data_IF_381351888062
#
_entry.id   IF_381351888062
#
_cell.length_a   1.000
_cell.length_b   1.000
_cell.length_c   1.000
_cell.angle_alpha   90.00
_cell.angle_beta   90.00
_cell.angle_gamma   90.00
#
_symmetry.space_group_name_H-M   'P 1'
#
loop_
_entity.id
_entity.type
_entity.pdbx_description
1 polymer ?
#
# COMPACT_ATOMS: atom_id res chain seq x y z
N UNK A 1 12.29 -7.10 -17.02
CA UNK A 1 10.99 -8.39 -16.46
C UNK A 1 10.82 -7.66 -14.54
N UNK A 2 9.67 -7.34 -14.68
CA UNK A 2 8.89 -6.08 -13.75
C UNK A 2 7.93 -7.43 -13.61
N UNK A 3 8.26 -7.29 -12.17
CA UNK A 3 6.78 -8.05 -11.55
C UNK A 3 6.08 -7.05 -10.71
N UNK A 4 4.82 -7.53 -10.95
CA UNK A 4 3.52 -6.27 -11.06
C UNK A 4 2.87 -5.97 -9.42
N UNK A 5 3.66 -4.88 -8.92
CA UNK A 5 3.36 -4.28 -7.48
C UNK A 5 2.47 -3.09 -8.15
N UNK A 6 1.09 -3.45 -7.66
CA UNK A 6 0.32 -1.98 -8.25
C UNK A 6 0.57 -1.48 -7.18
N UNK A 7 0.84 -0.04 -7.64
CA UNK A 7 0.77 1.22 -7.00
C UNK A 7 -0.61 1.60 -6.29
N UNK A 8 -0.84 1.40 -5.34
CA UNK A 8 -1.99 1.91 -5.21
C UNK A 8 -2.09 3.65 -5.25
N UNK A 9 -3.26 4.15 -6.00
CA UNK A 9 -3.13 5.80 -6.28
C UNK A 9 -3.50 6.78 -5.19
N UNK A 10 -2.77 7.23 -4.68
CA UNK A 10 -3.25 8.55 -3.86
C UNK A 10 -3.13 9.89 -4.68
N UNK A 11 -4.30 10.19 -4.93
CA UNK A 11 -4.74 11.81 -5.22
C UNK A 11 -5.21 12.25 -4.09
N UNK A 12 -4.31 12.89 -3.33
CA UNK A 12 -4.70 14.00 -2.18
C UNK A 12 -4.88 15.46 -3.14
N UNK A 13 -6.56 15.80 -3.81
CA UNK A 13 -7.03 16.88 -3.97
C UNK A 13 -6.95 17.81 -2.85
N UNK A 14 -6.26 19.04 -3.23
CA UNK A 14 -6.25 19.95 -1.65
C UNK A 14 -7.70 20.90 -2.33
N UNK A 15 -8.58 19.96 -1.99
CA UNK A 15 -10.13 21.34 -1.53
C UNK A 15 -9.85 21.79 -0.64
N UNK A 16 -10.35 22.93 -0.40
CA UNK A 16 -9.99 24.06 0.55
C UNK A 16 -11.34 23.61 1.25
N UNK A 17 -11.90 23.91 2.93
CA UNK A 17 -12.90 23.47 3.02
C UNK A 17 -13.87 25.11 2.99
N UNK A 18 -15.16 24.92 2.42
CA UNK A 18 -15.95 25.49 2.61
C UNK A 18 -16.96 25.77 3.54
N UNK A 19 -17.20 26.46 4.44
CA UNK A 19 -17.92 26.13 5.97
C UNK A 19 -19.15 26.47 5.58
N UNK A 20 -19.80 25.23 6.14
CA UNK A 20 -21.24 25.02 6.19
C UNK A 20 -21.26 24.69 7.55
N UNK A 21 -22.41 25.40 8.26
CA UNK A 21 -22.68 25.12 9.60
C UNK A 21 -23.71 23.84 9.87
N UNK A 22 -23.94 23.07 10.88
CA UNK A 22 -24.60 22.01 11.19
C UNK A 22 -23.65 20.61 10.69
N UNK A 23 -22.92 20.08 11.09
CA UNK A 23 -22.87 18.59 11.11
C UNK A 23 -22.17 18.45 12.78
N UNK A 24 -22.61 17.89 13.59
CA UNK A 24 -22.00 17.39 15.11
C UNK A 24 -20.99 17.03 14.63
N UNK A 25 -19.06 17.44 14.16
CA UNK A 25 -18.37 16.60 14.27
C UNK A 25 -17.97 15.18 15.46
N UNK A 26 -18.57 14.36 15.04
CA UNK A 26 -17.69 12.97 16.03
C UNK A 26 -15.70 12.95 15.94
N UNK A 27 -15.44 13.84 17.80
CA UNK A 27 -14.27 13.88 17.46
C UNK A 27 -13.56 13.02 16.92
N UNK A 28 -12.45 12.96 16.51
CA UNK A 28 -11.42 11.95 15.58
C UNK A 28 -11.10 11.27 17.20
N UNK A 29 -11.12 9.94 16.97
CA UNK A 29 -10.23 9.22 18.48
C UNK A 29 -8.85 9.98 18.43
N UNK A 30 -8.38 9.56 19.57
CA UNK A 30 -7.15 10.58 20.08
C UNK A 30 -5.92 9.21 19.50
N UNK A 31 -5.38 9.76 18.97
CA UNK A 31 -4.11 9.31 18.09
C UNK A 31 -2.71 9.05 19.10
N UNK A 32 -2.79 7.96 19.29
CA UNK A 32 -1.90 7.88 20.82
C UNK A 32 -0.50 8.07 19.95
N UNK A 33 -0.11 8.88 20.85
CA UNK A 33 0.64 10.29 21.23
C UNK A 33 2.21 9.52 20.14
N UNK A 34 2.27 10.10 19.13
CA UNK A 34 4.03 10.38 18.52
C UNK A 34 4.68 10.46 19.84
N UNK A 35 5.88 10.10 19.53
CA UNK A 35 7.36 10.42 20.42
C UNK A 35 7.09 12.18 20.51
N UNK A 36 7.59 12.77 22.10
CA UNK A 36 8.20 13.98 22.05
C UNK A 36 9.21 14.19 21.18
N UNK A 37 10.12 13.42 20.54
CA UNK A 37 11.52 12.92 19.65
C UNK A 37 10.64 13.53 17.85
N UNK A 38 9.63 12.51 17.74
CA UNK A 38 9.17 12.39 16.72
C UNK A 38 8.25 13.51 16.31
N UNK A 39 7.44 14.36 17.36
CA UNK A 39 6.83 15.54 16.88
C UNK A 39 7.72 16.40 16.86
N UNK A 40 8.88 17.10 17.89
CA UNK A 40 9.75 17.97 17.46
C UNK A 40 10.48 17.85 16.10
N UNK A 41 10.76 16.40 15.83
CA UNK A 41 11.57 16.44 14.61
C UNK A 41 10.55 16.94 13.05
N UNK A 42 8.94 16.40 13.13
CA UNK A 42 8.47 16.92 12.17
C UNK A 42 8.34 18.33 12.55
N UNK A 43 7.99 19.23 13.66
CA UNK A 43 7.98 20.47 13.37
C UNK A 43 9.11 21.27 12.41
N UNK A 44 10.27 20.80 13.49
CA UNK A 44 11.52 21.14 12.65
C UNK A 44 11.75 21.42 11.10
N UNK A 45 11.58 19.95 10.61
CA UNK A 45 11.52 19.47 9.45
C UNK A 45 10.43 20.84 8.51
N UNK A 46 9.34 20.77 9.26
CA UNK A 46 8.42 21.64 8.70
C UNK A 46 8.63 23.56 8.77
N UNK A 47 9.07 23.65 10.01
CA UNK A 47 9.50 24.99 9.94
C UNK A 47 10.65 25.15 8.33
N UNK A 48 11.74 24.61 8.58
CA UNK A 48 12.35 24.39 7.55
C UNK A 48 12.66 24.83 6.10
N UNK A 49 11.14 23.97 5.79
CA UNK A 49 10.72 23.91 4.46
C UNK A 49 9.75 24.82 4.57
N UNK A 50 9.01 25.31 5.27
CA UNK A 50 8.28 26.68 5.27
C UNK A 50 9.26 28.23 4.85
N UNK A 51 10.26 28.40 5.68
CA UNK A 51 11.16 28.97 5.41
C UNK A 51 11.97 29.28 4.01
N UNK A 52 11.73 28.16 3.46
CA UNK A 52 12.40 28.33 2.19
C UNK A 52 11.79 29.62 1.19
N UNK A 53 12.40 30.12 0.28
CA UNK A 53 11.58 31.15 -0.65
C UNK A 53 10.37 30.38 -0.93
N UNK A 54 9.40 31.54 -1.28
CA UNK A 54 8.26 30.74 -2.22
C UNK A 54 8.39 29.86 -3.25
N UNK A 55 9.31 30.40 -4.37
CA UNK A 55 9.81 30.19 -5.53
C UNK A 55 10.09 28.87 -5.61
N UNK A 56 11.31 28.30 -4.56
CA UNK A 56 12.06 27.12 -4.09
C UNK A 56 10.64 25.95 -3.56
N UNK A 57 9.90 27.25 -2.44
CA UNK A 57 8.45 25.75 -2.36
C UNK A 57 7.76 25.37 -3.53
N UNK A 58 7.50 26.35 -4.77
CA UNK A 58 6.60 25.74 -5.64
C UNK A 58 7.34 24.98 -6.62
N UNK A 59 9.18 25.62 -6.84
CA UNK A 59 9.47 24.17 -7.90
C UNK A 59 9.29 22.73 -7.15
N UNK A 60 9.64 22.71 -6.06
CA UNK A 60 9.53 21.99 -4.67
C UNK A 60 8.61 21.11 -5.33
N UNK A 61 6.87 21.74 -5.06
CA UNK A 61 6.04 20.88 -5.07
C UNK A 61 5.52 20.73 -6.54
N UNK A 62 6.01 21.48 -7.82
CA UNK A 62 5.78 21.14 -9.11
C UNK A 62 6.61 19.99 -8.88
N UNK A 63 7.76 20.09 -8.36
CA UNK A 63 8.97 18.57 -8.95
C UNK A 63 8.08 17.28 -8.03
N UNK A 64 7.53 17.57 -7.08
CA UNK A 64 7.00 16.05 -6.55
C UNK A 64 5.66 15.79 -6.97
N UNK A 65 5.00 16.38 -7.55
CA UNK A 65 4.16 15.87 -8.55
C UNK A 65 4.32 15.20 -9.85
N UNK A 66 5.18 15.77 -10.60
CA UNK A 66 5.80 15.54 -11.70
C UNK A 66 6.67 14.05 -11.44
N UNK A 67 7.31 13.43 -10.05
CA UNK A 67 8.33 12.30 -9.43
C UNK A 67 7.10 11.27 -9.64
N UNK A 68 5.87 12.27 -8.94
CA UNK A 68 4.84 10.94 -8.63
C UNK A 68 4.52 10.35 -10.07
N UNK A 69 3.75 10.98 -10.69
CA UNK A 69 3.62 10.82 -12.29
C UNK A 69 4.60 9.59 -13.03
N UNK A 70 5.85 10.55 -13.07
CA UNK A 70 6.66 9.12 -13.61
C UNK A 70 7.01 8.19 -12.66
N UNK A 71 6.74 8.05 -11.51
CA UNK A 71 6.43 7.04 -10.55
C UNK A 71 5.33 6.05 -10.69
N UNK A 72 3.80 6.59 -10.83
CA UNK A 72 2.63 5.95 -11.42
C UNK A 72 2.91 5.71 -12.97
N UNK A 73 3.66 6.11 -14.38
CA UNK A 73 3.80 5.84 -15.33
C UNK A 73 5.11 4.65 -15.06
N UNK A 74 5.50 4.03 -14.37
CA UNK A 74 6.19 3.00 -13.72
C UNK A 74 7.50 3.18 -14.29
N UNK A 75 7.46 4.72 -14.58
CA UNK A 75 9.22 5.03 -15.12
C UNK A 75 10.26 5.64 -14.07
N UNK A 76 11.15 3.72 -13.26
CA UNK A 76 11.12 4.21 -11.82
C UNK A 76 12.47 4.98 -11.47
N UNK A 77 13.34 4.76 -12.91
CA UNK A 77 14.61 5.30 -12.72
C UNK A 77 14.24 7.08 -13.19
N UNK A 78 13.82 7.11 -13.49
CA UNK A 78 13.63 8.39 -13.68
C UNK A 78 13.08 9.37 -12.46
N UNK A 79 12.09 8.70 -12.00
CA UNK A 79 11.37 9.05 -10.78
C UNK A 79 12.59 9.18 -9.92
N UNK A 80 13.76 8.36 -9.97
CA UNK A 80 14.80 8.39 -8.68
C UNK A 80 15.27 9.47 -8.76
N UNK A 81 16.19 9.72 -10.68
CA UNK A 81 17.02 11.09 -10.84
C UNK A 81 15.74 11.95 -10.39
N UNK A 82 14.77 12.71 -10.61
CA UNK A 82 13.79 13.47 -10.08
C UNK A 82 13.68 13.63 -8.44
N UNK A 83 13.90 12.79 -7.67
CA UNK A 83 14.13 12.81 -6.19
C UNK A 83 15.80 13.20 -5.98
N UNK A 84 16.73 12.81 -6.53
CA UNK A 84 18.03 13.27 -6.33
C UNK A 84 17.87 14.74 -6.77
N UNK A 85 17.00 15.33 -7.74
CA UNK A 85 16.86 16.82 -7.71
C UNK A 85 16.20 17.17 -7.04
N UNK A 86 15.21 16.73 -6.17
CA UNK A 86 14.34 17.31 -4.98
C UNK A 86 15.35 17.57 -3.88
N UNK A 87 16.40 16.62 -3.57
CA UNK A 87 16.88 16.68 -2.77
C UNK A 87 18.28 17.75 -2.60
N UNK A 88 18.09 18.34 -3.68
CA UNK A 88 18.90 19.47 -3.97
C UNK A 88 18.01 21.04 -3.37
N UNK A 89 17.35 20.68 -3.47
CA UNK A 89 16.38 21.91 -3.00
C UNK A 89 15.77 21.64 -1.20
N UNK A 90 15.31 20.19 -1.32
CA UNK A 90 15.00 20.13 -0.04
C UNK A 90 15.34 18.83 0.64
N UNK A 91 15.56 18.42 1.57
CA UNK A 91 16.49 16.85 1.30
C UNK A 91 15.39 16.08 2.51
N UNK A 92 15.11 14.80 2.59
CA UNK A 92 14.55 14.27 3.65
C UNK A 92 13.26 14.65 4.04
N UNK A 93 12.23 15.10 3.08
CA UNK A 93 10.79 15.26 2.72
C UNK A 93 9.95 14.21 3.13
N UNK A 94 9.41 14.13 4.27
CA UNK A 94 8.33 12.56 4.34
C UNK A 94 8.07 12.47 2.68
N UNK A 95 7.09 12.86 1.44
CA UNK A 95 6.37 12.50 0.65
C UNK A 95 7.81 12.40 -0.36
N UNK A 96 9.16 12.75 -0.53
CA UNK A 96 10.15 11.92 -1.49
C UNK A 96 10.60 11.21 -0.94
N UNK A 97 11.34 10.41 0.40
CA UNK A 97 11.29 9.84 1.04
C UNK A 97 9.98 8.34 0.92
N UNK A 98 8.80 8.86 0.78
CA UNK A 98 7.59 7.84 0.30
C UNK A 98 8.39 7.45 -1.13
N UNK A 99 8.03 8.35 -2.01
CA UNK A 99 8.01 7.57 -3.12
C UNK A 99 9.50 7.19 -3.41
N UNK A 100 10.74 7.67 -3.04
CA UNK A 100 12.20 6.77 -3.23
C UNK A 100 12.08 5.26 -3.00
N UNK A 101 11.25 5.25 -1.45
CA UNK A 101 10.84 3.76 -0.79
C UNK A 101 10.45 2.96 -1.67
N UNK A 102 9.49 3.52 -2.11
CA UNK A 102 8.25 3.15 -3.02
C UNK A 102 8.98 2.86 -4.48
N UNK A 103 9.88 3.40 -5.08
CA UNK A 103 10.48 3.31 -6.24
C UNK A 103 11.59 1.82 -5.74
N UNK A 104 11.94 2.22 -4.10
CA UNK A 104 12.87 0.45 -4.28
C UNK A 104 12.52 -0.46 -4.16
N UNK A 105 11.27 -0.22 -3.72
CA UNK A 105 9.93 -1.85 -3.76
C UNK A 105 9.94 -2.21 -4.93
N UNK A 106 9.94 -1.40 -6.08
CA UNK A 106 9.05 -1.86 -7.57
C UNK A 106 10.81 -2.34 -8.28
N UNK A 107 11.60 -1.75 -7.56
CA UNK A 107 13.21 -2.52 -8.09
C UNK A 107 13.58 -3.56 -7.12
N UNK A 108 12.66 -4.09 -6.24
CA UNK A 108 13.03 -5.29 -5.22
C UNK A 108 14.10 -4.83 -4.45
N UNK A 109 14.67 -3.68 -4.51
CA UNK A 109 15.55 -3.24 -3.50
C UNK A 109 15.25 -3.17 -2.11
N UNK A 110 14.56 -3.89 -1.23
CA UNK A 110 14.04 -3.79 -0.41
C UNK A 110 14.85 -4.15 1.18
N UNK A 111 16.06 -3.63 1.31
CA UNK A 111 16.92 -3.29 2.22
C UNK A 111 16.97 -1.61 2.14
N UNK A 112 16.92 -1.32 0.80
CA UNK A 112 16.86 0.26 0.75
C UNK A 112 15.69 1.09 0.99
N UNK A 113 14.79 0.31 0.50
CA UNK A 113 13.07 0.76 0.56
C UNK A 113 12.85 0.66 2.41
N UNK A 114 13.20 -0.13 3.26
CA UNK A 114 12.91 -0.10 4.41
C UNK A 114 14.02 0.83 5.05
N UNK A 115 15.57 0.86 4.94
CA UNK A 115 16.01 2.41 5.32
C UNK A 115 15.05 3.15 5.31
N UNK A 116 14.92 3.68 3.89
CA UNK A 116 14.22 5.00 3.74
C UNK A 116 12.61 5.46 4.42
N UNK A 117 12.10 4.02 4.74
CA UNK A 117 10.76 4.02 4.99
C UNK A 117 11.05 4.55 6.77
N UNK A 118 11.72 3.94 7.37
CA UNK A 118 12.14 4.47 8.75
C UNK A 118 12.59 5.67 9.33
N UNK A 119 13.48 6.38 8.14
CA UNK A 119 13.59 8.01 8.05
C UNK A 119 12.02 8.31 8.06
N UNK A 120 11.34 8.24 7.37
CA UNK A 120 9.76 8.50 7.23
C UNK A 120 9.15 8.65 8.47
N UNK A 121 9.45 7.32 9.33
CA UNK A 121 8.45 7.13 10.43
C UNK A 121 9.39 7.37 11.92
N UNK A 122 10.30 8.25 12.12
CA UNK A 122 11.01 8.94 12.51
C UNK A 122 10.41 10.35 12.55
N UNK A 123 9.92 11.02 11.64
CA UNK A 123 9.42 12.42 11.42
C UNK A 123 7.80 12.24 11.26
N UNK A 124 6.77 11.02 11.05
CA UNK A 124 5.49 10.78 10.93
C UNK A 124 5.32 9.00 11.06
N UNK A 125 5.33 9.09 12.63
CA UNK A 125 5.40 7.25 12.92
C UNK A 125 3.47 7.21 12.55
N UNK A 126 2.72 7.76 12.32
CA UNK A 126 1.02 7.18 11.67
C UNK A 126 1.43 7.53 9.90
N UNK A 127 2.21 7.76 9.31
CA UNK A 127 2.11 7.54 8.06
C UNK A 127 1.45 6.04 7.35
N UNK A 128 0.10 6.49 7.10
CA UNK A 128 -0.62 5.05 6.49
C UNK A 128 0.31 4.39 5.37
N UNK A 129 0.99 5.09 4.31
CA UNK A 129 1.35 5.05 3.19
C UNK A 129 2.64 4.11 3.39
N UNK A 130 3.49 4.59 4.38
CA UNK A 130 4.93 4.01 4.94
C UNK A 130 4.35 2.69 5.80
N UNK A 131 3.59 3.14 6.84
CA UNK A 131 3.25 1.51 6.95
C UNK A 131 2.64 0.61 6.21
N UNK A 132 2.13 1.08 5.48
CA UNK A 132 1.49 -0.15 4.11
C UNK A 132 2.61 -0.74 3.29
N UNK A 133 3.65 -0.03 2.86
CA UNK A 133 4.31 -0.10 2.14
C UNK A 133 5.94 -1.17 2.81
N UNK A 134 5.57 -0.89 4.39
CA UNK A 134 6.39 -1.70 5.13
C UNK A 134 5.75 -3.60 5.05
N UNK A 135 4.54 -3.08 5.43
CA UNK A 135 3.57 -4.23 5.31
C UNK A 135 3.92 -5.12 4.15
N UNK A 136 3.62 -4.26 3.12
CA UNK A 136 3.85 -4.74 1.31
C UNK A 136 5.49 -5.90 1.49
N UNK A 137 6.57 -5.20 1.69
CA UNK A 137 7.69 -5.40 1.63
C UNK A 137 7.76 -6.64 2.37
N UNK A 138 7.38 -6.67 3.58
CA UNK A 138 7.31 -7.95 4.57
C UNK A 138 6.27 -9.16 3.87
N UNK A 139 4.99 -8.81 2.77
CA UNK A 139 4.44 -9.89 2.50
C UNK A 139 5.58 -10.09 1.40
N UNK A 140 5.78 -9.54 0.57
CA UNK A 140 6.53 -10.28 -0.86
C UNK A 140 7.68 -10.83 -0.49
N UNK A 141 8.39 -10.48 0.57
CA UNK A 141 9.31 -11.07 1.34
C UNK A 141 8.73 -12.44 1.95
N UNK A 142 7.88 -12.67 1.74
CA UNK A 142 7.23 -14.02 2.82
C UNK A 142 7.60 -14.24 3.98
N UNK A 143 7.60 -12.98 5.00
CA UNK A 143 8.02 -12.73 5.85
C UNK A 143 6.20 -12.66 7.10
N UNK A 144 6.02 -13.80 7.11
CA UNK A 144 4.21 -13.62 7.41
C UNK A 144 3.51 -13.31 7.86
N UNK A 145 4.67 -13.55 9.74
CA UNK A 145 4.27 -13.13 11.07
C UNK A 145 4.54 -11.69 10.88
N UNK A 146 5.08 -11.36 10.47
CA UNK A 146 5.67 -9.84 10.43
C UNK A 146 4.64 -8.92 9.71
N UNK A 147 4.57 -9.15 8.51
CA UNK A 147 3.24 -9.12 7.62
C UNK A 147 2.05 -8.58 7.64
N UNK A 148 1.75 -10.05 8.77
CA UNK A 148 0.45 -10.29 9.32
C UNK A 148 0.54 -8.89 10.61
N UNK A 149 1.19 -9.16 11.49
CA UNK A 149 1.74 -7.90 12.50
C UNK A 149 1.47 -6.67 11.88
N UNK A 150 2.15 -6.52 10.69
CA UNK A 150 1.72 -5.12 10.70
C UNK A 150 0.27 -4.46 10.05
N UNK A 151 -0.43 -5.42 9.16
CA UNK A 151 -1.06 -5.49 8.55
C UNK A 151 -2.50 -5.49 9.34
N UNK A 152 -2.19 -5.95 10.56
CA UNK A 152 -3.15 -5.77 11.47
C UNK A 152 -2.91 -4.53 12.64
N UNK A 153 -1.68 -3.87 13.13
CA UNK A 153 -1.94 -2.46 12.99
C UNK A 153 -1.93 -1.43 12.48
N UNK A 154 -2.17 -2.01 10.98
CA UNK A 154 -2.37 -0.82 9.73
C UNK A 154 -3.85 -0.37 9.75
N UNK A 155 -4.77 -1.73 9.24
CA UNK A 155 -6.28 -1.54 8.85
C UNK A 155 -7.15 -0.90 9.85
N UNK A 156 -6.64 -0.76 11.14
CA UNK A 156 -8.00 0.34 12.24
C UNK A 156 -7.28 1.79 12.12
N UNK A 157 -5.80 1.93 11.19
CA UNK A 157 -5.47 3.66 11.04
C UNK A 157 -6.08 4.09 9.24
N UNK A 158 -6.25 2.82 8.77
CA UNK A 158 -7.09 3.46 7.17
C UNK A 158 -8.14 4.33 7.51
N UNK A 159 -8.35 5.27 6.44
CA UNK A 159 -9.45 6.13 6.86
C UNK A 159 -10.53 5.18 6.08
N UNK A 160 -11.90 5.01 6.60
CA UNK A 160 -12.76 4.13 5.98
C UNK A 160 -13.65 4.42 4.43
N UNK A 161 -12.96 6.45 4.43
CA UNK A 161 -13.49 6.51 2.87
C UNK A 161 -12.61 6.12 1.98
N UNK A 162 -11.83 5.21 2.21
CA UNK A 162 -10.69 4.65 1.13
C UNK A 162 -11.32 2.81 1.41
N UNK A 163 -12.29 2.48 1.13
CA UNK A 163 -12.99 1.38 1.73
C UNK A 163 -12.05 0.15 0.84
N UNK A 164 -11.57 0.71 -0.63
CA UNK A 164 -10.70 -0.07 -1.71
C UNK A 164 -9.33 -0.73 -0.81
N UNK A 165 -8.96 0.50 -0.44
CA UNK A 165 -7.34 -0.10 0.59
C UNK A 165 -7.55 -1.14 1.88
N UNK A 166 -8.78 -0.52 2.30
CA UNK A 166 -8.69 -1.05 3.84
C UNK A 166 -9.30 -2.63 3.44
N UNK A 167 -9.74 -2.63 2.41
CA UNK A 167 -10.27 -3.82 1.66
C UNK A 167 -9.37 -5.08 1.49
N UNK A 168 -8.38 -4.43 0.60
CA UNK A 168 -7.55 -4.79 0.02
C UNK A 168 -5.94 -5.37 1.14
N UNK A 169 -5.92 -4.66 2.35
CA UNK A 169 -4.85 -4.84 3.07
C UNK A 169 -6.02 -6.14 4.51
N UNK A 170 -6.83 -5.87 4.20
CA UNK A 170 -7.79 -6.92 5.26
C UNK A 170 -7.61 -8.44 3.99
N UNK A 171 -7.34 -8.21 3.03
CA UNK A 171 -7.32 -9.33 2.05
C UNK A 171 -5.96 -9.71 2.22
N UNK A 172 -5.10 -9.05 2.35
CA UNK A 172 -3.15 -9.54 2.74
C UNK A 172 -3.25 -10.27 4.02
N UNK A 173 -3.72 -9.45 4.71
CA UNK A 173 -3.82 -9.66 6.66
C UNK A 173 -4.70 -11.95 6.25
N UNK A 174 -5.92 -11.57 5.47
CA UNK A 174 -6.34 -13.17 5.20
C UNK A 174 -5.11 -13.98 4.98
N UNK A 175 -4.58 -13.60 3.69
CA UNK A 175 -3.74 -14.48 3.33
C UNK A 175 -2.42 -14.90 4.27
N UNK A 176 -1.88 -13.75 5.23
CA UNK A 176 -0.86 -14.23 6.12
C UNK A 176 -1.37 -14.85 7.09
N UNK A 177 -2.14 -14.66 7.23
CA UNK A 177 -3.52 -16.18 8.38
C UNK A 177 -3.09 -17.28 7.77
N UNK A 178 -3.64 -17.53 6.55
CA UNK A 178 -3.39 -18.72 5.99
C UNK A 178 -2.08 -19.26 6.02
N UNK A 179 -1.00 -18.61 5.35
CA UNK A 179 0.16 -18.63 5.97
C UNK A 179 0.59 -19.47 7.11
N UNK A 180 0.08 -18.88 8.33
CA UNK A 180 0.38 -19.09 9.77
C UNK A 180 -0.41 -20.60 9.92
N UNK A 181 -1.50 -21.07 8.91
CA UNK A 181 -2.33 -22.01 9.89
C UNK A 181 -3.77 -21.43 10.86
N UNK A 182 -4.06 -20.21 10.32
CA UNK A 182 -5.09 -19.73 11.27
C UNK A 182 -5.97 -19.79 10.33
N UNK A 183 -6.86 -20.77 9.80
CA UNK A 183 -7.82 -21.17 8.94
C UNK A 183 -9.17 -20.56 9.24
N UNK A 184 -9.33 -20.77 10.54
CA UNK A 184 -10.69 -20.28 10.94
C UNK A 184 -10.73 -18.60 11.36
N UNK A 185 -9.96 -18.08 11.36
CA UNK A 185 -9.78 -16.44 11.25
C UNK A 185 -9.61 -16.20 9.78
N UNK A 186 -9.10 -16.91 9.30
CA UNK A 186 -8.93 -15.80 7.63
C UNK A 186 -10.75 -16.49 6.62
N UNK A 187 -11.22 -17.34 7.35
CA UNK A 187 -12.66 -17.56 7.47
C UNK A 187 -13.43 -16.58 7.86
N UNK A 188 -13.56 -16.51 9.39
CA UNK A 188 -14.20 -15.05 9.76
C UNK A 188 -13.63 -14.11 8.95
N UNK A 189 -12.21 -13.77 8.34
CA UNK A 189 -12.69 -12.80 7.63
C UNK A 189 -12.90 -12.57 6.29
N UNK A 190 -12.89 -13.59 5.78
CA UNK A 190 -14.27 -13.68 4.55
C UNK A 190 -15.41 -13.65 5.00
N UNK A 191 -16.05 -14.37 5.90
CA UNK A 191 -17.51 -13.47 6.00
C UNK A 191 -17.90 -12.66 6.53
N UNK A 192 -16.87 -11.38 6.79
CA UNK A 192 -17.23 -10.27 7.22
C UNK A 192 -18.44 -9.51 5.76
N UNK A 193 -17.84 -10.06 4.89
CA UNK A 193 -18.58 -9.22 3.22
C UNK A 193 -19.01 -10.36 2.33
N UNK A 194 -20.33 -9.56 1.94
CA UNK A 194 -20.56 -10.44 1.10
C UNK A 194 -20.85 -9.85 -0.37
N UNK A 195 -21.44 -10.34 -1.29
CA UNK A 195 -21.67 -10.01 -2.80
C UNK A 195 -21.69 -8.91 -3.26
N UNK A 196 -22.34 -7.79 -2.02
CA UNK A 196 -22.41 -6.30 -2.47
C UNK A 196 -21.59 -5.53 -1.54
N UNK A 197 -20.91 -6.45 -1.27
CA UNK A 197 -19.37 -5.02 -1.09
C UNK A 197 -18.77 -4.75 -2.25
N UNK A 198 -18.44 -3.77 -2.16
CA UNK A 198 -17.93 -3.04 -3.30
C UNK A 198 -16.31 -2.52 -3.84
N UNK A 199 -16.19 -4.11 -3.91
CA UNK A 199 -14.56 -4.06 -3.98
C UNK A 199 -14.37 -5.88 -4.30
N UNK A 200 -13.32 -6.17 -4.98
CA UNK A 200 -13.31 -7.36 -5.71
C UNK A 200 -12.98 -8.48 -4.33
N UNK A 201 -12.97 -8.51 -3.17
CA UNK A 201 -12.25 -8.39 -2.13
C UNK A 201 -13.84 -9.77 -1.71
N UNK A 202 -14.74 -10.00 -2.00
CA UNK A 202 -15.57 -11.14 -1.28
C UNK A 202 -15.08 -12.68 -2.36
N UNK A 203 -14.90 -11.97 -3.94
CA UNK A 203 -14.65 -13.43 -4.84
C UNK A 203 -12.54 -13.69 -4.41
N UNK A 204 -11.84 -12.88 -4.22
CA UNK A 204 -10.95 -12.90 -4.25
C UNK A 204 -10.66 -13.68 -2.69
N UNK A 205 -11.34 -13.23 -1.74
CA UNK A 205 -11.19 -14.06 -0.40
C UNK A 205 -11.49 -15.54 -0.48
N UNK A 206 -12.64 -15.75 -1.30
CA UNK A 206 -13.25 -16.61 -1.51
C UNK A 206 -11.99 -17.84 -2.48
N UNK A 207 -11.51 -16.90 -3.29
CA UNK A 207 -10.64 -17.85 -4.13
C UNK A 207 -9.21 -18.06 -3.49
N UNK A 208 -8.73 -17.31 -2.19
CA UNK A 208 -7.96 -17.91 -1.55
C UNK A 208 -8.14 -18.96 -0.63
N UNK A 209 -9.16 -18.89 -0.12
CA UNK A 209 -9.59 -19.92 1.04
C UNK A 209 -9.78 -21.10 0.29
N UNK A 210 -10.31 -21.33 -1.29
CA UNK A 210 -10.43 -22.22 -1.97
C UNK A 210 -9.07 -23.20 -2.62
N UNK A 211 -8.31 -21.93 -2.57
CA UNK A 211 -7.23 -22.40 -3.17
C UNK A 211 -6.23 -23.25 -2.21
N UNK A 212 -6.27 -22.61 -0.84
CA UNK A 212 -5.80 -23.31 0.34
C UNK A 212 -6.31 -24.54 0.72
N UNK A 213 -7.72 -24.87 0.67
CA UNK A 213 -8.25 -25.98 0.66
C UNK A 213 -7.86 -27.11 -0.41
N UNK A 214 -7.41 -26.88 -1.65
CA UNK A 214 -7.26 -27.50 -2.74
C UNK A 214 -8.02 -27.51 -3.63
N UNK A 215 -9.30 -26.78 -3.84
CA UNK A 215 -10.45 -26.91 -4.74
C UNK A 215 -9.88 -25.28 -5.97
N UNK A 216 -8.61 -25.76 -6.61
CA UNK A 216 -8.53 -25.10 -7.13
C UNK A 216 -9.88 -24.51 -8.61
N UNK A 217 -10.32 -25.35 -8.74
CA UNK A 217 -11.76 -25.48 -9.66
C UNK A 217 -12.56 -24.48 -9.65
N UNK A 218 -13.04 -24.28 -8.52
CA UNK A 218 -14.16 -23.43 -7.99
C UNK A 218 -13.41 -21.93 -7.86
N UNK A 219 -12.15 -22.21 -7.07
CA UNK A 219 -11.06 -21.05 -6.87
C UNK A 219 -11.56 -20.09 -7.99
N UNK A 220 -10.66 -21.04 -8.91
CA UNK A 220 -10.56 -20.08 -10.40
C UNK A 220 -12.32 -19.86 -11.17
N UNK A 221 -13.09 -20.01 -10.92
CA UNK A 221 -14.53 -19.61 -11.32
C UNK A 221 -14.90 -18.50 -10.31
N UNK A 222 -14.37 -18.33 -8.75
CA UNK A 222 -14.50 -17.03 -8.13
C UNK A 222 -13.55 -15.86 -9.00
N UNK A 223 -12.66 -16.44 -9.21
CA UNK A 223 -11.70 -15.13 -10.09
C UNK A 223 -12.09 -14.55 -11.70
N UNK A 224 -12.49 -15.80 -12.67
CA UNK A 224 -13.27 -15.74 -13.78
C UNK A 224 -14.78 -15.08 -13.02
N UNK A 225 -15.72 -14.86 -12.20
CA UNK A 225 -16.70 -14.00 -12.04
C UNK A 225 -16.51 -12.64 -11.47
N UNK A 226 -15.29 -12.59 -10.94
CA UNK A 226 -14.61 -10.96 -9.93
C UNK A 226 -14.38 -10.32 -11.30
N UNK A 227 -13.72 -10.84 -12.64
CA UNK A 227 -13.60 -10.64 -13.79
C UNK A 227 -15.06 -9.96 -14.95
N UNK A 228 -16.02 -10.66 -14.43
CA UNK A 228 -17.44 -10.26 -15.23
C UNK A 228 -17.85 -8.78 -14.29
N UNK A 229 -17.59 -9.01 -12.65
CA UNK A 229 -18.31 -7.70 -12.79
C UNK A 229 -17.31 -6.48 -12.49
N UNK A 230 -16.24 -6.54 -12.25
CA UNK A 230 -15.28 -5.90 -12.12
C UNK A 230 -14.14 -5.57 -13.43
N UNK A 231 -15.58 -4.73 -14.81
CA UNK A 231 -14.38 -5.24 -15.72
C UNK A 231 -13.15 -3.66 -16.04
N UNK A 232 -13.00 -3.31 -15.16
CA UNK A 232 -11.66 -2.06 -15.04
C UNK A 232 -10.69 -3.09 -14.65
N UNK A 233 -9.17 -3.31 -15.00
CA UNK A 233 -8.04 -3.89 -15.00
C UNK A 233 -7.53 -3.23 -14.05
N UNK A 234 -7.53 -1.86 -13.71
CA UNK A 234 -6.75 -1.01 -12.90
C UNK A 234 -7.63 -0.83 -11.49
N UNK A 235 -8.76 -1.52 -11.26
CA UNK A 235 -9.57 -1.90 -9.85
C UNK A 235 -8.90 -3.49 -9.41
N UNK A 236 -8.64 -4.14 -10.51
CA UNK A 236 -8.34 -5.75 -10.27
C UNK A 236 -6.84 -5.98 -10.27
N UNK A 237 -5.92 -5.17 -10.74
CA UNK A 237 -4.61 -5.08 -10.44
C UNK A 237 -4.01 -5.92 -9.53
N UNK A 238 -4.30 -4.62 -8.55
CA UNK A 238 -3.80 -4.95 -6.99
C UNK A 238 -3.93 -6.30 -6.01
N UNK A 239 -5.44 -6.58 -6.64
CA UNK A 239 -5.97 -8.29 -6.50
C UNK A 239 -5.28 -9.42 -7.29
N UNK A 240 -4.70 -9.04 -8.07
CA UNK A 240 -4.25 -10.00 -9.07
C UNK A 240 -2.82 -10.21 -8.52
N UNK A 241 -2.22 -9.15 -8.52
CA UNK A 241 -0.73 -9.37 -7.93
C UNK A 241 -0.72 -9.74 -7.14
N UNK A 242 -1.47 -9.50 -6.09
CA UNK A 242 -1.12 -9.97 -4.60
C UNK A 242 -1.39 -11.82 -4.94
N UNK A 243 -2.39 -12.26 -5.58
CA UNK A 243 -2.30 -13.79 -5.49
C UNK A 243 -1.63 -14.22 -6.29
N UNK A 244 -0.86 -13.59 -7.37
CA UNK A 244 0.42 -13.89 -8.07
C UNK A 244 1.62 -14.23 -7.29
N UNK A 245 1.88 -13.14 -6.53
CA UNK A 245 3.05 -12.72 -5.66
C UNK A 245 3.08 -13.91 -4.83
N UNK A 246 1.54 -13.79 -4.19
CA UNK A 246 1.23 -15.09 -3.04
C UNK A 246 1.63 -17.05 -3.43
N UNK A 247 1.46 -17.01 -4.61
CA UNK A 247 1.96 -18.18 -5.57
C UNK A 247 0.53 -18.72 -6.18
N UNK A 248 -1.06 -18.04 -5.66
CA UNK A 248 -2.10 -19.13 -6.17
C UNK A 248 -2.38 -18.92 -7.59
N UNK A 249 -2.12 -17.79 -8.20
CA UNK A 249 -1.97 -17.67 -9.94
C UNK A 249 -0.51 -17.69 -10.30
N UNK A 250 -0.78 -18.13 -11.61
CA UNK A 250 0.93 -18.51 -12.37
C UNK A 250 0.71 -16.93 -13.24
N UNK A 251 1.59 -16.03 -13.10
CA UNK A 251 2.61 -14.65 -13.53
C UNK A 251 2.33 -15.70 -15.51
N UNK A 252 1.61 -14.63 -16.28
CA UNK A 252 1.60 -14.94 -17.35
C UNK A 252 2.54 -14.77 -17.91
N UNK A 253 3.72 -13.99 -17.63
CA UNK A 253 4.70 -13.51 -17.68
C UNK A 253 6.27 -13.71 -17.20
N UNK A 254 6.36 -14.89 -17.21
CA UNK A 254 7.45 -15.68 -16.93
C UNK A 254 7.89 -16.12 -15.23
N UNK A 255 8.52 -17.21 -15.01
CA UNK A 255 8.73 -17.50 -14.11
C UNK A 255 8.70 -19.26 -13.29
N UNK A 256 8.91 -19.98 -14.67
CA UNK A 256 8.84 -21.56 -15.04
C UNK A 256 10.32 -21.42 -13.73
N UNK A 257 10.50 -21.73 -12.40
CA UNK A 257 11.64 -22.27 -11.87
C UNK A 257 11.04 -23.15 -10.67
N UNK A 258 10.00 -23.38 -10.12
CA UNK A 258 10.23 -24.32 -9.08
C UNK A 258 9.50 -26.34 -9.68
N UNK A 259 10.34 -26.70 -9.60
CA UNK A 259 10.35 -28.55 -9.88
C UNK A 259 9.39 -29.09 -9.81
N UNK A 260 9.13 -29.61 -10.43
CA UNK A 260 7.74 -31.20 -10.57
C UNK A 260 8.33 -31.80 -9.30
N UNK A 261 8.57 -31.74 -8.57
CA UNK A 261 9.44 -33.43 -7.56
C UNK A 261 7.53 -34.09 -8.18
N UNK A 262 8.03 -35.33 -8.62
CA UNK A 262 6.92 -36.48 -8.82
C UNK A 262 6.25 -36.94 -7.08
#
# INVERSE_FOLDING_TARGET
MKYHLSALLLGLSLTTPVWSQDEKAAEPAPAKEASSDSRSKAVKMMQAFSNLPKEKRQEYHQKLIKTQNLFNQKRIFDALEQLDELDQIFPDHPSALNIRGACYVEIRSFAKANKIFQQVLEIAPDNTSVLFNLAEVDFVMKNWQTAHDRFTKLVPKLPESNKAMVRLCEFKLLLCKLKLDKLDEAKAMRDKYDIWDDSPYFYCSRAAILYHEGDKMEAEKMLRNVRYVWRNDGVLAPWQDTLIEFGYIRSFYGGDTEEIEE
#
